data_IF_913468221300
#
_entry.id   IF_913468221300
#
_cell.length_a   1.000
_cell.length_b   1.000
_cell.length_c   1.000
_cell.angle_alpha   90.00
_cell.angle_beta   90.00
_cell.angle_gamma   90.00
#
_symmetry.space_group_name_H-M   'P 1'
#
loop_
_entity.id
_entity.type
_entity.pdbx_description
1 polymer ?
#
# COMPACT_ATOMS: atom_id res chain seq x y z
N UNK A 1 26.50 14.36 -76.54
CA UNK A 1 27.97 13.99 -76.23
C UNK A 1 28.01 14.19 -74.47
N UNK A 2 28.27 13.78 -73.84
CA UNK A 2 28.96 13.11 -72.70
C UNK A 2 28.99 13.98 -71.65
N UNK A 3 28.35 13.12 -70.78
CA UNK A 3 28.58 12.41 -69.65
C UNK A 3 29.41 13.33 -68.25
N UNK A 4 28.52 13.72 -67.41
CA UNK A 4 28.53 12.46 -66.43
C UNK A 4 29.71 12.43 -65.35
N UNK A 5 30.09 13.05 -63.72
CA UNK A 5 29.94 12.55 -62.38
C UNK A 5 29.99 13.25 -61.62
N UNK A 6 29.07 12.83 -60.63
CA UNK A 6 29.07 12.91 -59.61
C UNK A 6 29.16 11.24 -58.67
N UNK A 7 29.73 10.88 -57.62
CA UNK A 7 29.83 9.49 -57.41
C UNK A 7 28.62 9.23 -56.12
N UNK A 8 28.52 7.62 -56.98
CA UNK A 8 27.79 6.94 -55.95
C UNK A 8 28.51 6.81 -54.76
N UNK A 9 27.73 6.87 -53.20
CA UNK A 9 28.48 6.37 -52.26
C UNK A 9 27.17 5.42 -51.95
N UNK A 10 26.50 3.96 -52.25
CA UNK A 10 26.00 3.22 -51.76
C UNK A 10 26.85 2.53 -50.64
N UNK A 11 26.31 2.96 -49.24
CA UNK A 11 26.66 2.19 -48.02
C UNK A 11 25.39 0.89 -47.43
N UNK A 12 25.32 -0.05 -47.45
CA UNK A 12 24.10 -1.01 -47.12
C UNK A 12 23.52 -0.80 -45.33
N UNK A 13 22.31 -0.69 -45.88
CA UNK A 13 21.56 -1.14 -44.35
C UNK A 13 22.19 -2.43 -43.85
N UNK A 14 22.35 -2.10 -42.40
CA UNK A 14 22.67 -3.04 -41.64
C UNK A 14 21.78 -2.69 -40.03
N UNK A 15 20.63 -2.93 -40.04
CA UNK A 15 19.62 -2.75 -39.00
C UNK A 15 20.21 -4.16 -38.08
N UNK A 16 21.38 -4.21 -37.19
CA UNK A 16 21.28 -5.10 -36.49
C UNK A 16 19.96 -5.20 -35.09
N UNK A 17 19.08 -5.94 -35.61
CA UNK A 17 18.00 -6.35 -35.10
C UNK A 17 18.52 -7.23 -33.90
N UNK A 18 18.67 -6.56 -32.38
CA UNK A 18 19.00 -7.02 -31.59
C UNK A 18 17.45 -8.17 -31.13
N UNK A 19 17.52 -8.69 -31.39
CA UNK A 19 16.60 -10.18 -30.76
C UNK A 19 16.92 -10.06 -29.04
N UNK A 20 16.77 -9.72 -28.78
CA UNK A 20 16.38 -10.09 -26.63
C UNK A 20 15.52 -11.25 -26.93
N UNK A 21 15.88 -12.24 -26.64
CA UNK A 21 15.69 -13.48 -26.52
C UNK A 21 14.51 -13.44 -25.37
N UNK A 22 13.93 -13.38 -25.07
CA UNK A 22 13.16 -13.23 -23.61
C UNK A 22 12.88 -14.58 -23.48
N UNK A 23 14.32 -14.86 -22.28
CA UNK A 23 14.25 -16.40 -21.94
C UNK A 23 12.98 -16.46 -20.83
N UNK A 24 11.90 -17.51 -21.50
CA UNK A 24 10.86 -18.14 -20.47
C UNK A 24 11.73 -18.21 -19.28
N UNK A 25 11.15 -17.21 -18.20
CA UNK A 25 11.72 -17.72 -16.87
C UNK A 25 10.47 -18.59 -16.36
N UNK A 26 10.66 -19.68 -16.81
CA UNK A 26 9.43 -21.04 -16.11
C UNK A 26 9.97 -21.03 -14.55
N UNK A 27 8.95 -20.09 -14.19
CA UNK A 27 8.89 -20.12 -12.29
C UNK A 27 8.07 -21.35 -11.76
N UNK A 28 9.04 -21.73 -11.06
CA UNK A 28 9.21 -23.23 -9.98
C UNK A 28 7.43 -23.33 -10.05
N UNK A 29 7.35 -24.44 -10.27
CA UNK A 29 5.84 -24.79 -9.91
C UNK A 29 5.90 -25.06 -8.83
N UNK A 30 5.44 -24.13 -7.47
CA UNK A 30 4.52 -24.82 -6.33
C UNK A 30 3.98 -23.71 -5.43
N UNK A 31 3.60 -22.50 -6.32
CA UNK A 31 2.98 -21.71 -5.79
C UNK A 31 1.50 -22.33 -5.33
N UNK A 32 1.32 -22.45 -4.58
CA UNK A 32 -0.01 -22.91 -4.15
C UNK A 32 -0.80 -21.49 -4.58
N UNK A 33 -2.22 -22.36 -5.58
CA UNK A 33 -3.05 -21.20 -5.85
C UNK A 33 -4.02 -20.95 -4.79
N UNK A 34 -4.07 -19.57 -4.95
CA UNK A 34 -4.89 -18.61 -4.26
C UNK A 34 -6.22 -19.36 -3.84
N UNK A 35 -6.12 -19.25 -2.63
CA UNK A 35 -7.34 -19.87 -2.26
C UNK A 35 -8.25 -19.41 -1.25
N UNK A 36 -9.44 -18.53 -2.09
CA UNK A 36 -10.43 -17.87 -1.45
C UNK A 36 -10.64 -18.13 -0.37
N UNK A 37 -11.11 -17.13 1.07
CA UNK A 37 -11.92 -17.91 1.87
C UNK A 37 -13.10 -18.09 1.57
N UNK A 38 -14.16 -18.86 2.67
CA UNK A 38 -14.90 -18.80 2.86
C UNK A 38 -15.90 -17.99 3.07
N UNK A 39 -15.06 -16.98 3.96
CA UNK A 39 -15.68 -15.73 4.53
C UNK A 39 -14.57 -14.80 4.32
N UNK A 40 -14.70 -14.07 5.46
CA UNK A 40 -13.04 -13.60 5.97
C UNK A 40 -12.09 -14.28 6.28
N UNK A 41 -10.62 -13.62 6.41
CA UNK A 41 -9.74 -14.03 6.60
C UNK A 41 -8.96 -12.65 7.44
N UNK A 42 -9.13 -12.37 8.54
CA UNK A 42 -8.49 -11.57 9.42
C UNK A 42 -7.33 -11.50 10.28
N UNK A 43 -6.03 -11.33 9.71
CA UNK A 43 -5.07 -11.85 10.54
C UNK A 43 -4.90 -10.46 11.61
N UNK A 44 -4.83 -11.05 13.41
CA UNK A 44 -5.25 -10.07 14.36
C UNK A 44 -3.52 -9.63 15.20
N UNK A 45 -3.15 -8.39 14.69
CA UNK A 45 -1.52 -8.20 16.02
C UNK A 45 -1.78 -8.64 16.83
N UNK A 46 -0.43 -8.84 17.84
CA UNK A 46 -0.07 -9.45 19.13
C UNK A 46 0.88 -8.79 19.46
N UNK A 47 0.73 -7.98 20.49
CA UNK A 47 2.38 -7.30 21.45
C UNK A 47 2.36 -8.68 22.40
N UNK A 48 3.00 -9.83 21.84
CA UNK A 48 3.36 -10.76 23.28
C UNK A 48 4.08 -10.61 24.22
N UNK A 49 4.95 -9.49 23.88
CA UNK A 49 6.24 -9.37 24.92
C UNK A 49 7.07 -10.17 24.73
N UNK A 50 7.46 -11.27 23.94
CA UNK A 50 8.59 -11.90 23.89
C UNK A 50 9.69 -11.43 23.42
N UNK A 51 9.88 -10.13 22.99
CA UNK A 51 10.88 -9.70 22.49
C UNK A 51 10.57 -8.28 22.37
N UNK A 52 10.53 -7.59 23.61
CA UNK A 52 9.93 -6.23 23.85
C UNK A 52 11.47 -5.14 24.52
N UNK A 53 11.03 -3.78 23.51
CA UNK A 53 12.20 -2.73 24.30
C UNK A 53 11.68 -1.68 25.33
N UNK A 54 11.91 -1.32 26.30
CA UNK A 54 11.19 -0.24 26.83
C UNK A 54 11.89 0.96 27.97
N UNK A 55 11.36 1.76 27.82
CA UNK A 55 11.99 2.64 28.76
C UNK A 55 10.59 3.38 29.77
N UNK A 56 10.46 4.57 30.51
CA UNK A 56 10.11 5.78 30.77
C UNK A 56 8.46 5.88 30.06
N UNK A 57 9.09 6.46 28.51
CA UNK A 57 8.14 6.81 28.08
C UNK A 57 7.53 5.69 26.64
N UNK A 58 8.26 4.86 26.02
CA UNK A 58 7.75 4.15 25.32
C UNK A 58 7.96 2.52 25.69
N UNK A 59 7.10 1.95 25.39
CA UNK A 59 7.42 0.10 24.40
C UNK A 59 7.48 -0.01 23.42
N UNK A 60 8.38 -0.54 22.49
CA UNK A 60 8.46 -0.97 21.31
C UNK A 60 8.60 -2.82 21.74
N UNK A 61 7.11 -3.76 20.86
CA UNK A 61 6.92 -5.03 21.17
C UNK A 61 7.58 -5.46 19.57
N UNK A 62 8.66 -5.89 19.70
CA UNK A 62 9.46 -7.02 18.04
C UNK A 62 9.14 -8.29 18.04
N UNK A 63 8.19 -8.41 18.43
CA UNK A 63 8.45 -10.02 18.88
C UNK A 63 7.69 -10.54 17.16
N UNK A 64 6.98 -9.78 16.40
CA UNK A 64 6.16 -10.20 15.15
C UNK A 64 7.16 -10.03 14.12
N UNK A 65 8.34 -9.10 14.04
CA UNK A 65 9.72 -9.28 13.07
C UNK A 65 9.26 -10.37 11.84
N UNK A 66 9.11 -11.64 11.84
CA UNK A 66 8.81 -12.30 11.74
C UNK A 66 7.90 -12.38 10.31
N UNK A 67 7.12 -11.74 10.98
CA UNK A 67 5.69 -11.43 10.45
C UNK A 67 5.82 -10.02 9.87
N UNK A 68 6.44 -9.56 9.56
CA UNK A 68 6.90 -8.08 9.16
C UNK A 68 5.61 -6.95 9.64
N UNK A 69 5.89 -6.90 11.00
CA UNK A 69 5.60 -5.94 11.67
C UNK A 69 5.81 -6.07 13.53
N UNK A 70 6.15 -4.84 13.77
CA UNK A 70 6.44 -4.24 15.66
C UNK A 70 5.31 -3.47 15.72
N UNK A 71 5.02 -3.35 16.91
CA UNK A 71 3.92 -2.65 18.26
C UNK A 71 4.60 -1.81 18.56
N UNK A 72 3.93 -0.42 18.81
CA UNK A 72 5.03 0.63 19.81
C UNK A 72 3.73 1.28 20.84
N UNK A 73 3.83 1.35 22.01
CA UNK A 73 2.95 2.58 22.68
C UNK A 73 3.77 3.16 23.42
N UNK A 74 3.10 4.48 23.68
CA UNK A 74 3.82 5.73 24.25
C UNK A 74 3.31 5.55 25.84
N UNK A 75 4.18 5.74 26.78
CA UNK A 75 3.15 5.85 28.52
C UNK A 75 4.18 7.18 29.21
N UNK A 76 4.54 8.14 27.98
CA UNK A 76 4.87 9.34 28.75
C UNK A 76 3.52 10.29 28.72
N UNK A 77 4.05 11.86 28.87
CA UNK A 77 2.05 13.02 29.51
C UNK A 77 2.27 13.42 28.23
N UNK A 78 3.29 13.37 27.03
CA UNK A 78 2.95 14.74 25.96
C UNK A 78 1.59 14.13 25.22
N UNK A 79 0.96 15.12 24.70
CA UNK A 79 -0.54 14.88 23.70
C UNK A 79 -0.05 14.97 22.17
N UNK A 80 1.62 14.90 21.66
CA UNK A 80 1.67 14.60 20.60
C UNK A 80 2.97 13.93 20.25
N UNK A 81 2.83 12.94 19.54
CA UNK A 81 4.11 12.10 19.75
C UNK A 81 3.94 12.04 18.17
N UNK A 82 5.46 11.57 17.66
CA UNK A 82 5.54 10.93 16.41
C UNK A 82 6.63 9.40 17.09
N UNK A 83 6.21 8.75 15.67
CA UNK A 83 7.61 6.93 15.47
C UNK A 83 8.15 7.48 14.39
N UNK A 84 8.84 7.49 14.32
CA UNK A 84 9.93 7.77 13.34
C UNK A 84 10.53 5.69 12.87
N UNK A 85 10.33 5.29 12.09
CA UNK A 85 10.64 3.76 11.37
C UNK A 85 11.52 3.64 10.27
N UNK A 86 13.29 3.55 9.87
CA UNK A 86 14.10 3.85 9.25
C UNK A 86 14.66 2.39 8.71
N UNK A 87 14.88 1.76 7.67
CA UNK A 87 15.81 0.54 7.25
C UNK A 87 16.81 1.40 6.87
N UNK A 88 17.81 1.19 7.40
CA UNK A 88 19.00 1.40 6.31
C UNK A 88 19.37 1.45 5.32
N UNK A 89 19.78 2.35 4.79
CA UNK A 89 19.33 2.72 2.92
C UNK A 89 18.11 3.10 2.33
N UNK A 90 16.60 3.28 3.22
CA UNK A 90 15.90 3.46 2.62
C UNK A 90 14.88 4.65 3.17
N UNK A 91 14.04 5.09 2.85
CA UNK A 91 13.16 6.18 3.05
C UNK A 91 12.92 5.92 4.82
N UNK A 92 12.79 7.56 5.53
CA UNK A 92 11.91 7.04 7.25
C UNK A 92 10.80 7.44 6.70
N UNK A 93 9.96 6.46 7.70
CA UNK A 93 8.03 6.10 7.77
C UNK A 93 8.19 7.33 9.09
N UNK A 94 7.44 8.62 9.39
CA UNK A 94 6.83 9.05 9.88
C UNK A 94 5.66 8.83 10.45
N UNK A 95 5.10 8.45 11.79
CA UNK A 95 3.39 8.24 11.78
C UNK A 95 3.17 9.07 13.02
N UNK A 96 1.95 9.62 13.32
CA UNK A 96 1.57 9.90 14.72
C UNK A 96 1.73 8.76 15.70
N UNK A 97 1.69 8.59 17.08
CA UNK A 97 1.72 7.97 17.76
C UNK A 97 0.63 8.63 18.54
N UNK A 98 -0.09 7.94 19.52
CA UNK A 98 -1.74 8.30 20.05
C UNK A 98 -0.72 8.62 21.58
N UNK A 99 -0.87 8.94 22.70
CA UNK A 99 -0.96 9.26 24.46
C UNK A 99 -2.05 7.98 25.01
N UNK A 100 -2.59 7.23 24.11
CA UNK A 100 -3.14 6.11 24.73
C UNK A 100 -3.00 5.15 25.67
N UNK A 101 -1.71 4.85 25.47
CA UNK A 101 -1.13 3.81 26.47
C UNK A 101 -1.27 2.59 25.66
N UNK A 102 -2.22 2.38 24.42
CA UNK A 102 -2.00 1.51 23.51
C UNK A 102 -1.47 1.27 22.80
N UNK A 103 -1.26 -0.47 22.00
CA UNK A 103 -0.35 -0.57 21.06
C UNK A 103 -0.96 -0.27 20.06
N UNK A 104 0.30 0.30 18.89
CA UNK A 104 -0.31 0.87 17.49
C UNK A 104 0.57 -0.05 16.53
N UNK A 105 0.22 -0.61 15.72
CA UNK A 105 0.81 -1.36 14.65
C UNK A 105 1.31 -0.78 13.68
N UNK A 106 2.83 -1.16 13.60
CA UNK A 106 3.13 -0.59 12.19
C UNK A 106 4.14 -1.37 11.37
N UNK A 107 4.01 -1.32 10.02
CA UNK A 107 4.11 -2.15 9.03
C UNK A 107 6.26 -2.08 8.95
N UNK A 108 6.93 -3.47 8.83
CA UNK A 108 7.68 -3.13 8.12
C UNK A 108 8.04 -3.46 6.55
N UNK A 109 7.82 -2.33 6.13
CA UNK A 109 7.04 -1.82 4.65
C UNK A 109 8.69 -2.25 3.36
N UNK A 110 9.59 -1.85 4.23
CA UNK A 110 11.13 -1.72 3.11
C UNK A 110 11.51 -3.55 3.34
N UNK A 111 10.79 -4.51 3.99
CA UNK A 111 11.39 -5.86 3.63
C UNK A 111 12.35 -6.13 4.85
N UNK A 112 13.15 -7.50 4.70
CA UNK A 112 13.84 -7.61 6.37
C UNK A 112 15.45 -6.74 5.90
N UNK A 113 15.93 -6.74 6.85
CA UNK A 113 16.98 -6.31 7.48
C UNK A 113 16.74 -5.05 8.83
N UNK A 114 18.17 -3.97 9.01
CA UNK A 114 18.46 -3.61 10.20
C UNK A 114 17.46 -1.98 9.85
N UNK A 115 16.30 -1.69 10.86
CA UNK A 115 15.95 -0.83 11.57
C UNK A 115 16.25 -0.11 12.37
N UNK A 116 15.91 0.95 12.76
CA UNK A 116 16.15 1.84 13.52
C UNK A 116 14.36 2.65 14.29
N UNK A 117 14.11 2.04 15.37
CA UNK A 117 12.61 3.09 15.41
C UNK A 117 12.51 4.09 16.84
N UNK A 118 12.30 5.17 16.30
CA UNK A 118 12.33 6.10 17.24
C UNK A 118 10.63 6.65 17.67
N UNK A 119 10.53 7.11 18.96
CA UNK A 119 10.00 7.96 19.61
C UNK A 119 10.08 9.20 19.99
N UNK A 120 9.63 9.96 19.56
CA UNK A 120 9.76 11.42 20.07
C UNK A 120 8.15 12.38 20.45
N UNK A 121 8.79 12.95 21.41
CA UNK A 121 7.63 13.87 22.03
C UNK A 121 7.81 15.23 21.84
N UNK A 122 6.60 15.96 21.76
CA UNK A 122 6.67 17.39 20.50
C UNK A 122 7.15 18.27 22.05
N UNK A 123 7.71 18.98 21.95
CA UNK A 123 8.43 20.37 22.82
C UNK A 123 7.54 21.45 22.63
N UNK A 124 7.73 22.00 21.10
CA UNK A 124 7.21 23.37 20.90
C UNK A 124 6.68 22.96 19.40
N UNK A 125 5.18 23.58 18.90
CA UNK A 125 5.58 23.43 17.32
C UNK A 125 5.85 22.44 16.98
N UNK A 126 7.20 22.51 15.85
CA UNK A 126 7.16 21.59 15.25
C UNK A 126 8.82 21.32 15.96
N UNK A 127 8.68 21.51 17.00
CA UNK A 127 10.04 21.21 17.66
C UNK A 127 9.83 19.76 18.38
N UNK A 128 10.77 18.73 18.53
CA UNK A 128 10.50 17.27 19.21
C UNK A 128 11.80 16.74 19.56
N UNK A 129 11.95 16.44 20.68
CA UNK A 129 12.98 15.45 21.56
C UNK A 129 12.91 14.11 21.38
N UNK A 130 13.61 13.46 21.05
CA UNK A 130 14.02 12.08 20.91
C UNK A 130 13.67 11.45 22.32
N UNK A 131 12.79 10.45 22.44
CA UNK A 131 12.35 10.01 24.25
C UNK A 131 12.79 8.55 24.02
N UNK A 132 12.86 7.65 23.03
CA UNK A 132 12.92 6.83 22.92
C UNK A 132 13.85 5.90 21.66
N UNK A 133 14.87 5.19 21.26
CA UNK A 133 15.41 4.59 20.20
C UNK A 133 16.22 3.45 20.15
N UNK A 134 15.39 2.52 19.67
CA UNK A 134 15.89 0.90 19.26
C UNK A 134 16.77 0.46 17.82
N UNK A 135 17.38 -0.37 17.81
CA UNK A 135 17.73 -1.00 16.67
C UNK A 135 17.29 -2.06 17.02
N UNK A 136 17.01 -2.74 15.45
CA UNK A 136 15.64 -4.20 15.14
C UNK A 136 16.58 -5.05 13.97
N UNK A 137 16.68 -5.79 14.18
CA UNK A 137 17.04 -6.63 12.67
C UNK A 137 16.02 -7.07 12.71
N UNK A 138 15.73 -7.28 11.51
CA UNK A 138 14.27 -7.86 11.07
C UNK A 138 14.49 -9.27 10.07
N UNK A 139 14.24 -10.46 9.95
CA UNK A 139 14.19 -11.47 9.43
C UNK A 139 12.81 -11.87 9.42
N UNK A 140 11.98 -10.85 8.35
CA UNK A 140 10.50 -11.46 7.66
C UNK A 140 10.66 -12.60 7.05
N UNK A 141 10.00 -13.54 7.50
CA UNK A 141 9.87 -15.15 7.00
C UNK A 141 8.16 -14.71 6.30
N UNK A 142 7.50 -13.72 6.84
CA UNK A 142 6.11 -13.78 6.08
C UNK A 142 6.05 -12.56 5.12
N UNK A 143 6.62 -12.65 3.79
CA UNK A 143 7.00 -11.41 3.14
C UNK A 143 5.78 -10.48 2.62
N UNK A 144 4.45 -11.31 2.48
CA UNK A 144 3.28 -10.82 2.47
C UNK A 144 2.87 -9.74 3.99
N UNK A 145 3.16 -10.32 5.29
CA UNK A 145 2.49 -9.70 6.43
C UNK A 145 2.95 -8.31 6.65
N UNK A 146 3.41 -7.39 6.08
CA UNK A 146 3.33 -6.17 5.83
C UNK A 146 2.38 -5.53 5.31
N UNK A 147 1.79 -6.61 4.65
CA UNK A 147 0.61 -5.84 3.48
C UNK A 147 -0.78 -6.84 3.42
N UNK A 148 -0.81 -7.54 4.69
CA UNK A 148 -2.01 -8.42 5.31
C UNK A 148 -2.59 -7.69 6.59
N UNK A 149 -1.67 -8.09 7.49
CA UNK A 149 -1.82 -7.04 9.09
C UNK A 149 -2.82 -5.84 9.02
N UNK A 150 -3.86 -4.94 9.77
CA UNK A 150 -4.26 -4.10 9.74
C UNK A 150 -2.94 -3.54 10.18
N UNK A 151 -2.71 -2.14 10.28
CA UNK A 151 -2.09 -0.96 10.46
C UNK A 151 -2.87 0.15 10.76
N UNK A 152 -2.10 1.47 11.57
CA UNK A 152 -2.32 2.57 11.56
C UNK A 152 -3.54 3.18 10.53
N UNK A 153 -3.05 2.87 9.36
CA UNK A 153 -3.71 3.53 7.71
C UNK A 153 -4.66 2.96 7.43
N UNK A 154 -5.10 1.13 7.85
CA UNK A 154 -5.59 0.41 7.23
C UNK A 154 -5.89 -0.47 8.55
N UNK A 155 -6.68 0.50 9.06
CA UNK A 155 -7.42 -0.28 10.31
C UNK A 155 -8.93 -0.89 10.41
N UNK A 156 -8.40 -2.41 10.61
CA UNK A 156 -9.74 -3.15 10.41
C UNK A 156 -9.58 -4.21 11.90
N UNK A 157 -11.13 -4.95 11.66
CA UNK A 157 -10.57 -6.22 12.34
C UNK A 157 -11.93 -7.01 12.19
N UNK A 158 -11.82 -8.35 12.98
CA UNK A 158 -12.98 -9.12 12.32
C UNK A 158 -14.24 -8.80 12.66
N UNK A 159 -14.38 -8.06 13.45
CA UNK A 159 -15.99 -7.11 13.54
C UNK A 159 -16.37 -5.99 12.46
N UNK A 160 -15.40 -5.54 11.63
CA UNK A 160 -15.55 -4.37 11.06
C UNK A 160 -16.44 -4.53 9.88
N UNK A 161 -17.45 -3.41 9.87
CA UNK A 161 -18.52 -3.43 8.80
C UNK A 161 -17.67 -3.81 7.15
N UNK A 162 -16.36 -3.20 7.13
CA UNK A 162 -15.34 -3.56 5.98
C UNK A 162 -15.18 -4.78 5.51
N UNK A 163 -14.96 -5.17 6.65
CA UNK A 163 -14.22 -6.59 6.44
C UNK A 163 -15.70 -7.43 5.95
N UNK A 164 -16.73 -7.26 6.98
CA UNK A 164 -17.73 -8.06 6.92
C UNK A 164 -18.44 -7.79 5.20
N UNK A 165 -18.73 -6.55 4.91
CA UNK A 165 -18.72 -6.02 3.30
C UNK A 165 -17.75 -6.75 2.32
N UNK A 166 -16.31 -6.97 2.24
CA UNK A 166 -15.66 -7.97 1.81
C UNK A 166 -15.66 -9.00 1.77
N UNK A 167 -16.50 -9.69 2.61
CA UNK A 167 -16.76 -10.92 2.19
C UNK A 167 -17.89 -11.16 0.83
N UNK A 168 -18.84 -10.70 1.85
CA UNK A 168 -20.24 -10.63 0.59
C UNK A 168 -19.79 -10.46 -0.94
N UNK A 169 -19.25 -9.10 -1.12
CA UNK A 169 -18.68 -8.72 -2.36
C UNK A 169 -17.71 -9.62 -3.11
N UNK A 170 -16.89 -10.42 -2.31
CA UNK A 170 -15.89 -11.66 -2.43
C UNK A 170 -16.67 -12.76 -3.14
N UNK A 171 -17.95 -12.81 -2.60
CA UNK A 171 -18.41 -14.69 -2.48
C UNK A 171 -19.18 -14.91 -4.11
N UNK A 172 -19.35 -14.60 -5.04
CA UNK A 172 -19.43 -14.79 -6.07
C UNK A 172 -18.02 -14.92 -6.63
N UNK A 173 -16.93 -14.37 -6.50
CA UNK A 173 -15.36 -14.95 -6.76
C UNK A 173 -15.17 -15.82 -6.99
N UNK A 174 -14.48 -16.37 -8.44
CA UNK A 174 -14.13 -17.64 -8.34
C UNK A 174 -12.59 -17.80 -7.94
N UNK A 175 -11.74 -16.48 -8.33
CA UNK A 175 -10.78 -16.44 -8.25
C UNK A 175 -10.06 -14.85 -7.56
N UNK A 176 -8.66 -15.26 -7.43
CA UNK A 176 -8.00 -13.79 -6.63
C UNK A 176 -8.61 -11.98 -7.48
N UNK A 177 -8.56 -12.56 -8.87
CA UNK A 177 -8.98 -11.54 -9.63
C UNK A 177 -10.57 -11.23 -9.64
N UNK A 178 -11.26 -11.95 -9.09
CA UNK A 178 -12.83 -12.27 -9.25
C UNK A 178 -12.65 -10.73 -8.03
N UNK A 179 -12.06 -11.45 -7.38
CA UNK A 179 -12.10 -10.94 -5.66
C UNK A 179 -11.57 -9.26 -5.51
N UNK A 180 -10.35 -8.92 -6.29
CA UNK A 180 -10.14 -7.56 -6.38
C UNK A 180 -11.24 -7.06 -7.34
N UNK A 181 -11.65 -7.29 -8.44
CA UNK A 181 -12.22 -6.77 -9.60
C UNK A 181 -14.13 -6.88 -8.85
N UNK A 182 -14.56 -7.08 -7.95
CA UNK A 182 -15.84 -6.81 -7.26
C UNK A 182 -15.95 -5.95 -6.19
N UNK A 183 -14.42 -6.34 -5.33
CA UNK A 183 -14.57 -4.94 -4.39
C UNK A 183 -13.73 -3.88 -4.80
N UNK A 184 -12.98 -3.61 -5.78
CA UNK A 184 -13.01 -2.38 -6.49
C UNK A 184 -14.12 -1.92 -7.64
N UNK A 185 -15.43 -2.39 -7.94
CA UNK A 185 -16.64 -2.12 -8.48
C UNK A 185 -17.40 -1.66 -7.19
N UNK A 186 -17.35 -2.45 -6.35
CA UNK A 186 -18.07 -2.18 -5.13
C UNK A 186 -18.45 -0.61 -4.34
N UNK A 187 -16.13 -0.17 -3.67
CA UNK A 187 -15.81 0.71 -3.85
C UNK A 187 -16.18 1.67 -4.78
N UNK A 188 -15.89 1.86 -5.85
CA UNK A 188 -15.97 3.23 -6.76
C UNK A 188 -17.50 3.41 -6.96
N UNK A 189 -18.57 2.45 -7.14
CA UNK A 189 -20.12 2.77 -7.38
C UNK A 189 -20.80 3.39 -6.11
N UNK A 190 -20.17 3.00 -4.78
CA UNK A 190 -21.15 3.54 -3.65
C UNK A 190 -20.24 4.39 -2.73
N UNK A 191 -18.72 5.10 -3.08
CA UNK A 191 -18.28 5.83 -2.34
C UNK A 191 -18.11 7.37 -3.60
N UNK A 192 -18.28 8.56 -2.82
CA UNK A 192 -18.31 9.28 -3.57
C UNK A 192 -17.30 10.66 -2.80
N UNK A 193 -16.57 11.32 -3.89
CA UNK A 193 -15.46 12.30 -3.25
C UNK A 193 -16.11 13.34 -2.59
N UNK A 194 -15.42 13.51 -1.22
CA UNK A 194 -15.46 14.53 -0.64
C UNK A 194 -14.35 15.80 -1.00
N UNK A 195 -14.78 16.47 -1.65
CA UNK A 195 -13.92 17.64 -1.96
C UNK A 195 -13.92 18.66 -0.78
N UNK A 196 -14.80 18.97 -0.04
CA UNK A 196 -14.58 19.83 1.05
C UNK A 196 -13.91 19.27 2.30
N UNK A 197 -13.93 17.76 2.38
CA UNK A 197 -12.88 17.44 3.30
C UNK A 197 -11.34 17.66 2.23
N UNK A 198 -11.55 16.79 1.49
CA UNK A 198 -10.12 16.96 0.81
C UNK A 198 -9.68 18.38 0.85
N UNK A 199 -10.12 19.72 0.75
CA UNK A 199 -9.82 20.89 1.20
C UNK A 199 -9.23 20.95 2.10
N UNK A 200 -9.59 20.58 3.80
CA UNK A 200 -9.53 21.19 5.16
C UNK A 200 -9.35 20.20 5.55
N UNK A 201 -8.71 18.86 5.33
CA UNK A 201 -7.94 17.82 5.94
C UNK A 201 -6.54 18.30 6.31
N UNK A 202 -6.37 18.17 7.92
CA UNK A 202 -5.67 18.58 8.55
C UNK A 202 -4.53 16.85 8.50
N UNK A 203 -3.54 17.82 9.05
CA UNK A 203 -2.13 16.72 9.61
C UNK A 203 -2.18 15.49 10.19
N UNK A 204 -2.13 14.47 10.26
CA UNK A 204 -2.15 13.38 11.40
C UNK A 204 -4.19 13.12 11.28
N UNK A 205 -4.65 13.17 9.74
CA UNK A 205 -5.71 12.34 9.73
C UNK A 205 -5.35 11.08 9.62
N UNK A 206 -6.35 10.23 10.04
CA UNK A 206 -6.46 9.09 9.11
C UNK A 206 -8.10 8.26 9.31
N UNK A 207 -8.03 7.34 8.47
CA UNK A 207 -8.98 6.90 7.59
C UNK A 207 -9.78 5.95 8.86
N UNK A 208 -10.94 5.82 8.99
CA UNK A 208 -11.89 4.50 9.90
C UNK A 208 -12.56 4.29 8.67
N UNK A 209 -12.68 3.05 8.35
CA UNK A 209 -13.16 2.19 6.97
C UNK A 209 -13.99 2.30 7.16
N UNK A 210 -14.59 1.42 8.34
CA UNK A 210 -16.21 1.74 9.13
C UNK A 210 -17.15 2.47 8.42
N UNK A 211 -16.40 3.90 9.19
CA UNK A 211 -17.15 5.37 9.01
C UNK A 211 -17.34 5.52 7.67
N UNK A 212 -16.27 5.53 6.68
CA UNK A 212 -16.32 6.00 4.80
C UNK A 212 -17.24 5.10 4.49
N UNK A 213 -17.29 3.68 4.72
CA UNK A 213 -18.51 2.49 4.23
C UNK A 213 -19.70 3.26 4.88
N UNK A 214 -19.82 3.56 6.01
CA UNK A 214 -21.48 4.22 6.66
C UNK A 214 -21.66 5.32 5.88
N UNK A 215 -20.61 6.41 5.72
CA UNK A 215 -20.93 7.66 4.98
C UNK A 215 -21.13 7.31 3.57
N UNK A 216 -20.90 6.36 3.21
CA UNK A 216 -20.12 6.32 1.00
C UNK A 216 -19.94 7.46 1.16
N UNK A 217 -18.33 7.86 1.52
CA UNK A 217 -17.79 9.80 1.52
C UNK A 217 -15.98 9.47 1.64
N UNK A 218 -15.60 9.98 1.02
CA UNK A 218 -14.44 10.10 1.31
C UNK A 218 -13.68 11.08 0.50
N UNK A 219 -12.32 10.88 0.63
CA UNK A 219 -10.99 11.35 -0.14
C UNK A 219 -9.94 10.40 -0.85
N UNK A 220 -9.04 10.42 -1.46
CA UNK A 220 -7.87 9.46 -2.01
C UNK A 220 -7.78 8.35 -0.89
N UNK A 221 -7.37 9.41 0.61
CA UNK A 221 -6.70 8.27 1.14
C UNK A 221 -7.95 7.30 2.01
N UNK A 222 -9.32 7.69 2.20
CA UNK A 222 -10.54 6.93 2.37
C UNK A 222 -10.75 6.02 1.55
N UNK A 223 -10.67 6.00 0.30
CA UNK A 223 -11.03 5.11 -0.52
C UNK A 223 -10.33 4.03 -0.37
N UNK A 224 -8.68 4.28 -0.73
CA UNK A 224 -7.41 3.45 -0.65
C UNK A 224 -7.54 2.50 0.56
N UNK A 225 -7.33 2.82 1.75
CA UNK A 225 -7.78 2.07 3.46
C UNK A 225 -9.23 1.11 3.23
N UNK A 226 -10.10 1.55 2.61
CA UNK A 226 -11.47 0.89 3.06
C UNK A 226 -11.04 -0.19 1.62
N UNK A 227 -10.52 0.13 0.27
CA UNK A 227 -10.32 -0.77 -0.80
C UNK A 227 -9.35 -1.81 -0.02
N UNK A 228 -8.24 -1.32 0.94
CA UNK A 228 -7.13 -1.85 1.53
C UNK A 228 -7.68 -3.38 2.37
N UNK A 229 -8.61 -2.67 3.06
CA UNK A 229 -8.92 -3.47 4.29
C UNK A 229 -9.87 -4.36 3.63
N UNK A 230 -10.75 -4.41 3.25
CA UNK A 230 -11.81 -5.19 2.21
C UNK A 230 -10.76 -6.45 1.13
N UNK A 231 -9.98 -5.85 0.85
CA UNK A 231 -9.03 -7.00 0.06
C UNK A 231 -7.80 -7.35 1.40
N UNK A 232 -7.57 -7.17 2.26
CA UNK A 232 -6.73 -8.01 3.15
C UNK A 232 -7.27 -8.79 3.89
N UNK A 233 -8.71 -8.47 4.10
CA UNK A 233 -10.02 -9.28 5.00
C UNK A 233 -10.13 -10.42 3.91
N UNK A 234 -9.70 -10.57 2.48
CA UNK A 234 -10.01 -11.73 1.86
C UNK A 234 -8.44 -12.59 1.28
N UNK A 235 -7.44 -12.47 2.12
CA UNK A 235 -6.19 -12.66 2.04
C UNK A 235 -5.31 -12.35 0.96
N UNK A 236 -5.35 -10.88 0.19
CA UNK A 236 -5.17 -10.43 -0.29
C UNK A 236 -4.07 -9.55 0.09
N UNK A 237 -2.43 -9.71 -0.35
CA UNK A 237 -1.59 -8.32 -0.13
C UNK A 237 -2.02 -7.23 -0.64
N UNK A 238 -2.22 -6.25 0.00
CA UNK A 238 -2.68 -5.02 -0.41
C UNK A 238 -1.56 -4.30 0.03
N UNK A 239 -0.92 -3.12 -0.88
CA UNK A 239 -0.25 -1.72 -0.67
C UNK A 239 -1.09 -0.82 -0.35
N UNK A 240 -1.32 0.30 0.70
CA UNK A 240 -1.88 1.15 0.19
C UNK A 240 -0.73 2.06 0.48
N UNK A 241 -0.40 2.77 -0.80
CA UNK A 241 0.10 3.67 -1.53
C UNK A 241 -0.20 4.98 -1.40
N UNK A 242 1.01 5.81 -0.38
CA UNK A 242 1.04 7.07 -0.71
C UNK A 242 2.00 8.07 -1.31
N UNK A 243 1.84 8.95 -2.33
CA UNK A 243 2.98 9.88 -3.19
C UNK A 243 2.44 10.72 -3.96
N UNK A 244 2.91 11.13 -5.01
CA UNK A 244 2.33 12.17 -5.78
C UNK A 244 2.11 11.73 -7.33
N UNK A 245 0.85 12.24 -8.11
CA UNK A 245 0.14 12.16 -8.89
C UNK A 245 0.40 13.55 -9.83
N UNK A 246 1.48 13.44 -10.83
CA UNK A 246 2.30 15.07 -10.74
C UNK A 246 2.30 15.21 -10.37
N UNK A 247 1.80 16.89 -10.00
CA UNK A 247 2.21 17.44 -8.53
C UNK A 247 1.21 17.02 -7.35
N UNK A 248 0.28 16.98 -7.31
CA UNK A 248 -0.80 16.44 -6.36
C UNK A 248 -0.35 15.14 -5.68
N UNK A 249 -0.23 15.17 -4.13
CA UNK A 249 -0.15 14.48 -3.19
C UNK A 249 -1.39 13.55 -3.53
N UNK A 250 -0.94 12.19 -3.54
CA UNK A 250 -2.27 11.31 -3.24
C UNK A 250 -2.01 10.07 -3.31
N UNK A 251 -3.19 9.15 -3.01
CA UNK A 251 -3.16 7.85 -2.29
C UNK A 251 -3.95 6.55 -3.54
N UNK A 252 -3.04 6.10 -3.32
CA UNK A 252 -3.60 4.26 -4.15
C UNK A 252 -3.53 3.19 -4.01
N UNK A 253 -3.65 1.87 -4.54
CA UNK A 253 -3.07 0.56 -3.68
C UNK A 253 -2.43 -0.29 -4.77
N UNK A 254 -1.63 -1.14 -4.26
CA UNK A 254 -0.91 -2.21 -5.50
C UNK A 254 -1.41 -3.33 -4.65
N UNK A 255 -1.45 -4.30 -5.63
CA UNK A 255 -2.22 -5.66 -5.14
C UNK A 255 -1.45 -6.66 -5.36
N UNK A 256 -0.82 -7.54 -4.62
CA UNK A 256 0.16 -8.83 -5.00
C UNK A 256 -0.89 -10.08 -5.84
N UNK A 257 -0.67 -10.18 -7.17
CA UNK A 257 -1.75 -11.29 -7.37
C UNK A 257 -0.95 -12.55 -7.97
N UNK A 258 -0.88 -14.02 -7.57
CA UNK A 258 -0.39 -14.93 -7.81
C UNK A 258 -0.15 -15.46 -8.65
N UNK A 259 1.28 -15.72 -9.17
CA UNK A 259 1.51 -16.05 -11.15
C UNK A 259 2.07 -14.56 -11.54
N UNK A 260 1.35 -13.56 -10.90
CA UNK A 260 1.74 -12.39 -11.70
C UNK A 260 2.87 -11.47 -11.16
N UNK A 261 2.86 -11.20 -9.72
CA UNK A 261 3.45 -10.77 -8.58
C UNK A 261 2.96 -9.74 -8.23
N UNK A 262 3.15 -8.73 -7.56
CA UNK A 262 2.38 -7.15 -7.50
C UNK A 262 2.58 -6.11 -8.52
N UNK A 263 1.19 -6.63 -8.44
CA UNK A 263 0.49 -5.78 -9.96
C UNK A 263 0.33 -4.56 -9.43
N UNK A 264 1.45 -3.69 -9.66
CA UNK A 264 1.90 -2.56 -9.17
C UNK A 264 0.55 -1.88 -10.69
N UNK A 265 -0.48 -0.73 -10.14
CA UNK A 265 -1.35 -0.27 -11.35
C UNK A 265 -2.13 -1.26 -11.76
N UNK A 266 -3.07 -1.57 -10.45
CA UNK A 266 -5.22 -2.12 -11.23
C UNK A 266 -6.45 -1.11 -11.36
N UNK A 267 -6.86 -0.75 -12.24
CA UNK A 267 -7.93 0.09 -12.48
C UNK A 267 -9.35 -1.59 -13.96
N UNK A 268 -8.26 -1.69 -14.59
CA UNK A 268 -8.79 -2.68 -15.67
C UNK A 268 -8.57 -3.67 -16.05
N UNK A 269 -8.58 -4.75 -16.19
CA UNK A 269 -7.79 -5.73 -17.80
C UNK A 269 -9.20 -5.37 -18.82
N UNK A 270 -8.70 -4.86 -19.78
CA UNK A 270 -9.30 -5.09 -21.31
C UNK A 270 -9.16 -6.23 -22.30
N UNK A 271 -8.79 -7.26 -21.65
CA UNK A 271 -8.25 -8.26 -22.32
C UNK A 271 -7.53 -8.90 -22.35
N UNK A 272 -6.14 -7.38 -22.17
CA UNK A 272 -4.53 -7.74 -23.02
C UNK A 272 -3.55 -6.80 -21.75
N UNK A 273 -4.29 -5.69 -21.20
CA UNK A 273 -3.47 -5.33 -20.12
C UNK A 273 -3.91 -4.72 -18.73
N UNK A 274 -2.56 -4.72 -17.75
CA UNK A 274 -3.23 -3.94 -16.29
C UNK A 274 -2.87 -2.50 -16.32
N UNK A 275 -3.55 -1.87 -16.16
CA UNK A 275 -3.16 -0.65 -15.36
C UNK A 275 -3.97 0.05 -14.08
N UNK A 276 -3.67 1.66 -13.68
CA UNK A 276 -3.24 1.69 -12.54
C UNK A 276 -4.36 1.92 -11.22
N UNK A 277 -4.44 0.99 -10.40
CA UNK A 277 -5.13 1.41 -8.70
C UNK A 277 -5.49 2.24 -8.11
N UNK A 278 -6.00 3.61 -8.78
CA UNK A 278 -6.85 4.88 -8.44
C UNK A 278 -8.45 4.91 -8.12
N UNK A 279 -8.64 4.29 -7.09
CA UNK A 279 -9.75 3.72 -6.90
C UNK A 279 -10.87 5.68 -7.71
N UNK A 280 -10.17 6.27 -6.59
CA UNK A 280 -10.77 7.56 -6.70
C UNK A 280 -10.62 8.61 -7.79
N UNK A 281 -10.22 8.70 -8.72
CA UNK A 281 -10.27 9.10 -10.14
C UNK A 281 -10.87 8.36 -11.06
N UNK A 282 -11.64 6.86 -10.91
CA UNK A 282 -12.23 6.34 -11.59
C UNK A 282 -13.70 6.14 -11.05
N UNK A 283 -13.56 6.70 -9.89
CA UNK A 283 -15.19 6.97 -9.14
C UNK A 283 -15.91 8.57 -9.81
N UNK A 284 -14.44 9.93 -9.67
CA UNK A 284 -15.06 11.28 -9.76
C UNK A 284 -15.25 11.39 -11.03
N UNK A 285 -14.88 10.19 -11.62
CA UNK A 285 -15.18 10.64 -13.26
C UNK A 285 -15.59 9.77 -14.29
N UNK A 286 -16.74 9.05 -14.03
CA UNK A 286 -16.92 8.23 -14.94
C UNK A 286 -16.02 6.94 -15.79
N UNK A 287 -14.92 6.56 -15.18
CA UNK A 287 -14.07 5.73 -16.20
C UNK A 287 -14.19 6.44 -17.87
N UNK A 288 -14.02 8.00 -17.91
CA UNK A 288 -13.51 8.37 -19.29
C UNK A 288 -12.60 7.85 -19.73
N UNK A 289 -12.46 7.62 -21.00
CA UNK A 289 -11.37 7.03 -21.79
C UNK A 289 -9.68 7.26 -21.57
N UNK A 290 -9.97 8.67 -21.38
CA UNK A 290 -8.66 9.95 -20.93
C UNK A 290 -8.02 9.21 -19.71
N UNK A 291 -9.34 9.27 -18.50
CA UNK A 291 -8.89 8.95 -17.82
C UNK A 291 -8.36 7.69 -17.46
N UNK A 292 -8.74 6.55 -18.02
CA UNK A 292 -8.15 5.33 -17.95
C UNK A 292 -6.68 5.20 -18.20
N UNK A 293 -6.70 6.09 -19.71
CA UNK A 293 -5.01 6.64 -19.89
C UNK A 293 -4.31 7.23 -19.06
N UNK A 294 -4.53 8.13 -18.43
CA UNK A 294 -3.73 8.70 -17.30
C UNK A 294 -3.73 7.92 -16.32
N UNK A 295 -4.78 7.22 -15.74
CA UNK A 295 -4.38 6.33 -14.90
C UNK A 295 -3.24 5.22 -15.45
N UNK A 296 -3.55 4.63 -16.56
CA UNK A 296 -2.98 3.17 -16.91
C UNK A 296 -1.41 3.69 -17.12
N UNK A 297 -1.04 5.40 -17.19
CA UNK A 297 0.53 5.86 -17.63
C UNK A 297 1.09 5.89 -16.28
N UNK A 298 1.69 4.75 -15.41
CA UNK A 298 2.75 4.89 -14.19
C UNK A 298 3.88 5.78 -14.23
N UNK A 299 4.03 6.64 -15.39
CA UNK A 299 4.84 7.90 -15.10
C UNK A 299 4.30 9.01 -15.06
N UNK A 300 3.17 8.99 -14.82
CA UNK A 300 2.28 10.07 -13.92
C UNK A 300 2.71 10.10 -12.16
N UNK A 301 3.11 8.80 -11.93
CA UNK A 301 2.78 8.63 -10.30
C UNK A 301 4.06 8.36 -9.72
N UNK A 302 4.42 8.97 -8.80
CA UNK A 302 5.79 8.55 -8.08
C UNK A 302 5.12 8.54 -6.54
N UNK A 303 5.59 6.76 -6.06
CA UNK A 303 5.60 6.18 -4.88
C UNK A 303 6.66 7.20 -3.82
N UNK A 304 5.78 7.29 -2.89
CA UNK A 304 6.49 7.87 -1.67
C UNK A 304 6.92 6.63 -0.29
N UNK A 305 5.94 6.23 0.01
CA UNK A 305 5.52 5.63 1.14
C UNK A 305 4.16 3.72 0.66
N UNK A 306 4.74 2.89 1.08
CA UNK A 306 3.69 1.91 1.06
C UNK A 306 3.21 1.59 2.47
N UNK A 307 2.08 1.36 3.05
CA UNK A 307 1.87 0.91 3.91
C UNK A 307 0.51 -0.57 4.07
#
# INVERSE_FOLDING_TARGET
>A
MKTAYKPVVKFAAAAAAAFFAVSSIQAPATALAYTKPAGSHVLTPIASGVTAYSNEKATLDASNVSEGYIMVKYTGSVGKIKVQITKSGSETYTYDLSSSGVYEVFPLSEGSGSYSVKVFENIQGNQYSQAFSQNVNASITNQFGPFLYPNQYVNFNAASAAVQTGASVAASATDQLGVVSNVYNYVINNVTYDTAKASSVQSGYLPNVDVVLAQKKGICFDYAALMTAMLRSQDIPTKLVVGYTGNLYHAWINVYLEGQGWVDNIIYFDGNSWKLMDPTFASSSGQSQEIMQYIGNGSNYRAKYSY
#
